data_IF_488273455480
#
_entry.id   IF_488273455480
#
_cell.length_a   1.000
_cell.length_b   1.000
_cell.length_c   1.000
_cell.angle_alpha   90.00
_cell.angle_beta   90.00
_cell.angle_gamma   90.00
#
_symmetry.space_group_name_H-M   'P 1'
#
loop_
_entity.id
_entity.type
_entity.pdbx_description
1 polymer ?
#
# COMPACT_ATOMS: atom_id res chain seq x y z
N UNK A 1 59.26 33.69 -8.64
CA UNK A 1 57.84 32.79 -8.99
C UNK A 1 57.42 33.02 -7.66
N UNK A 2 55.97 33.68 -7.49
CA UNK A 2 54.86 33.80 -6.78
C UNK A 2 53.76 32.93 -7.07
N UNK A 3 53.41 32.23 -6.26
CA UNK A 3 52.86 31.49 -5.81
C UNK A 3 51.08 32.55 -5.90
N UNK A 4 50.66 32.50 -7.07
CA UNK A 4 49.29 33.05 -6.55
C UNK A 4 47.78 31.87 -6.35
N UNK A 5 48.18 31.87 -4.98
CA UNK A 5 46.54 31.24 -4.16
C UNK A 5 45.38 31.75 -4.96
N UNK A 6 44.74 30.78 -5.54
CA UNK A 6 43.23 30.88 -5.96
C UNK A 6 42.48 30.45 -4.83
N UNK A 7 41.93 31.16 -3.95
CA UNK A 7 40.74 31.40 -2.74
C UNK A 7 39.93 30.96 -3.93
N UNK A 8 39.09 29.33 -3.54
CA UNK A 8 37.97 28.98 -4.05
C UNK A 8 37.06 29.24 -3.13
N UNK A 9 36.34 30.47 -3.26
CA UNK A 9 34.88 30.97 -3.03
C UNK A 9 33.71 29.76 -3.01
N UNK A 10 33.34 29.00 -2.41
CA UNK A 10 32.27 28.20 -2.96
C UNK A 10 30.93 29.05 -2.23
N UNK A 11 30.80 29.73 -2.78
CA UNK A 11 29.37 30.28 -2.73
C UNK A 11 28.44 29.78 -2.10
N UNK A 12 28.40 29.78 -1.05
CA UNK A 12 26.98 29.31 -0.65
C UNK A 12 25.65 30.02 -0.94
N UNK A 13 25.27 29.49 -2.12
CA UNK A 13 23.63 29.90 -2.23
C UNK A 13 22.89 30.01 -1.11
N UNK A 14 22.45 31.02 -0.15
CA UNK A 14 21.42 30.93 0.37
C UNK A 14 20.16 30.85 0.07
N UNK A 15 19.39 30.16 0.02
CA UNK A 15 17.82 30.39 -0.28
C UNK A 15 17.51 31.49 0.37
N UNK A 16 16.73 32.31 -0.50
CA UNK A 16 16.02 33.77 -0.28
C UNK A 16 15.12 34.37 1.15
N UNK A 17 14.85 32.92 1.16
CA UNK A 17 13.41 32.92 1.99
C UNK A 17 13.21 32.24 2.71
N UNK A 18 13.89 31.10 3.36
CA UNK A 18 14.35 30.52 4.57
C UNK A 18 12.97 30.06 5.31
N UNK A 19 11.87 29.86 4.45
CA UNK A 19 10.46 28.93 4.86
C UNK A 19 10.56 27.73 5.03
N UNK A 20 10.18 27.18 5.69
CA UNK A 20 9.87 25.76 6.28
C UNK A 20 9.07 24.77 4.66
N UNK A 21 9.37 23.93 4.41
CA UNK A 21 8.97 23.22 3.38
C UNK A 21 7.25 22.41 4.08
N UNK A 22 6.21 22.94 4.22
CA UNK A 22 5.00 22.50 4.23
C UNK A 22 4.45 20.78 3.65
N UNK A 23 4.61 19.47 4.04
CA UNK A 23 3.93 18.35 3.91
C UNK A 23 3.13 18.29 4.68
N UNK A 24 1.77 18.14 3.60
CA UNK A 24 0.30 17.57 4.20
C UNK A 24 0.51 16.14 4.52
N UNK A 25 0.74 15.41 5.81
CA UNK A 25 0.82 13.85 5.61
C UNK A 25 -1.16 13.63 5.62
N UNK A 26 -1.61 12.49 4.94
CA UNK A 26 -2.54 12.56 5.12
C UNK A 26 -2.46 10.81 4.86
N UNK A 27 -3.25 10.17 6.16
CA UNK A 27 -4.04 8.99 6.35
C UNK A 27 -5.16 8.95 7.35
N UNK A 28 -6.04 7.48 7.26
CA UNK A 28 -6.83 7.16 8.28
C UNK A 28 -6.32 7.38 9.50
N UNK A 29 -6.65 7.83 10.28
CA UNK A 29 -6.91 7.91 11.79
C UNK A 29 -7.97 7.89 13.00
N UNK A 30 -9.11 7.68 12.00
CA UNK A 30 -10.38 7.29 12.61
C UNK A 30 -10.68 6.09 11.80
N UNK A 31 -11.65 5.59 12.55
CA UNK A 31 -12.59 3.82 12.29
C UNK A 31 -11.63 3.05 12.12
N UNK A 32 -12.11 2.05 11.26
CA UNK A 32 -11.35 0.73 11.17
C UNK A 32 -10.11 0.23 10.50
N UNK A 33 -9.69 1.49 10.46
CA UNK A 33 -7.87 1.76 10.17
C UNK A 33 -7.22 2.31 10.72
N UNK A 34 -7.37 3.24 11.89
CA UNK A 34 -7.06 3.92 13.01
C UNK A 34 -5.51 3.27 13.05
N UNK A 35 -5.65 2.06 13.52
CA UNK A 35 -3.97 1.02 13.76
C UNK A 35 -3.13 1.18 12.41
N UNK A 36 -3.86 1.12 11.15
CA UNK A 36 -3.31 1.20 9.68
C UNK A 36 -2.52 2.38 10.02
N UNK A 37 -2.60 3.36 9.74
CA UNK A 37 -2.57 5.26 9.98
C UNK A 37 -2.00 5.55 10.79
N UNK A 38 -1.71 4.62 11.97
CA UNK A 38 -0.64 5.07 12.84
C UNK A 38 0.63 4.65 12.85
N UNK A 39 0.59 3.22 11.80
CA UNK A 39 2.00 2.56 11.63
C UNK A 39 2.35 2.91 10.14
N UNK A 40 1.46 3.74 8.97
CA UNK A 40 1.65 4.75 8.25
C UNK A 40 2.24 6.09 8.86
N UNK A 41 1.99 6.50 9.64
CA UNK A 41 3.21 7.33 10.37
C UNK A 41 3.99 7.37 10.62
N UNK A 42 4.34 6.20 11.33
CA UNK A 42 5.30 5.58 12.05
C UNK A 42 7.01 5.76 10.53
N UNK A 43 6.06 4.62 9.73
CA UNK A 43 6.77 4.84 8.22
C UNK A 43 7.11 6.14 7.92
N UNK A 44 6.30 7.06 7.47
CA UNK A 44 6.65 8.12 7.23
C UNK A 44 7.54 9.12 7.58
N UNK A 45 7.37 8.80 9.14
CA UNK A 45 8.47 9.40 9.98
C UNK A 45 9.96 8.83 10.00
N UNK A 46 10.07 7.86 9.45
CA UNK A 46 11.66 7.22 9.70
C UNK A 46 12.05 7.64 8.38
N UNK A 47 11.27 7.91 7.06
CA UNK A 47 11.72 8.64 5.87
C UNK A 47 12.50 10.07 6.24
N UNK A 48 11.28 10.73 6.96
CA UNK A 48 11.82 12.24 7.47
C UNK A 48 13.13 12.14 8.22
N UNK A 49 13.34 11.07 9.16
CA UNK A 49 14.84 10.69 9.66
C UNK A 49 15.75 10.81 9.06
N UNK A 50 15.68 10.19 7.95
CA UNK A 50 17.23 9.94 7.03
C UNK A 50 17.74 11.25 6.60
N UNK A 51 16.57 12.06 6.57
CA UNK A 51 17.19 12.67 6.16
C UNK A 51 17.64 14.64 7.13
N UNK A 52 17.16 13.73 8.41
CA UNK A 52 17.14 14.89 9.39
C UNK A 52 16.00 15.74 9.69
N UNK A 53 15.12 15.60 9.16
CA UNK A 53 13.57 16.52 9.05
C UNK A 53 14.02 18.04 8.60
N UNK A 54 14.75 18.04 7.46
CA UNK A 54 15.26 18.84 6.86
C UNK A 54 15.55 18.49 4.80
N UNK A 55 15.41 18.97 3.97
CA UNK A 55 15.73 18.98 2.64
C UNK A 55 15.91 20.12 1.75
N UNK A 56 16.80 20.21 1.14
CA UNK A 56 17.38 21.16 0.45
C UNK A 56 17.96 22.15 1.35
N UNK A 57 18.11 22.42 2.89
CA UNK A 57 18.16 23.77 3.45
C UNK A 57 17.26 23.88 4.05
N UNK A 58 16.01 23.42 3.63
CA UNK A 58 14.67 23.86 4.55
C UNK A 58 14.05 22.62 5.61
N UNK A 59 13.72 23.16 6.70
CA UNK A 59 13.11 22.60 7.61
C UNK A 59 11.69 21.96 7.37
N UNK A 60 11.36 20.82 7.91
CA UNK A 60 10.60 20.11 7.25
C UNK A 60 9.17 20.66 7.90
N UNK A 61 8.00 20.96 7.89
CA UNK A 61 6.66 21.25 8.46
C UNK A 61 5.70 20.36 7.81
N UNK A 62 4.87 19.13 9.22
CA UNK A 62 4.14 18.00 8.86
C UNK A 62 2.91 18.81 9.40
N UNK A 63 1.90 18.64 8.24
CA UNK A 63 0.68 18.98 8.80
C UNK A 63 -0.85 17.81 8.81
N UNK A 64 -0.84 16.90 8.99
CA UNK A 64 -1.94 16.26 9.47
C UNK A 64 -3.39 16.68 9.55
N UNK A 65 -3.29 15.97 7.90
CA UNK A 65 -4.90 15.69 7.60
C UNK A 65 -5.59 14.48 7.65
N UNK A 66 -6.22 14.02 9.18
CA UNK A 66 -6.87 12.88 9.33
C UNK A 66 -7.93 12.70 8.43
N UNK A 67 -8.18 11.44 8.04
CA UNK A 67 -9.21 11.41 7.72
C UNK A 67 -9.61 9.85 8.01
N UNK A 68 -10.93 8.79 7.45
CA UNK A 68 -12.17 7.73 8.52
C UNK A 68 -11.83 7.17 7.07
N UNK A 69 -11.35 6.60 6.19
CA UNK A 69 -11.65 5.82 5.02
C UNK A 69 -12.45 6.36 3.74
N UNK A 70 -13.26 7.42 4.32
CA UNK A 70 -14.41 8.03 3.26
C UNK A 70 -13.75 8.63 2.01
N UNK A 71 -14.00 8.63 0.83
CA UNK A 71 -14.11 9.61 0.18
C UNK A 71 -14.11 11.35 0.64
N UNK A 72 -15.23 11.50 1.32
CA UNK A 72 -16.04 13.09 1.56
C UNK A 72 -14.20 13.50 2.17
N UNK A 73 -14.20 12.70 3.69
CA UNK A 73 -12.96 12.81 4.62
C UNK A 73 -11.25 12.87 4.40
N UNK A 74 -11.80 12.36 3.09
CA UNK A 74 -10.37 12.95 2.36
C UNK A 74 -10.51 13.98 1.08
N UNK A 75 -11.42 14.09 0.80
CA UNK A 75 -11.38 15.54 0.55
C UNK A 75 -11.65 17.21 0.73
N UNK A 76 -12.17 16.67 2.57
CA UNK A 76 -12.11 17.91 3.08
C UNK A 76 -10.68 18.43 4.06
N UNK A 77 -10.28 17.06 3.85
CA UNK A 77 -8.60 17.47 4.45
C UNK A 77 -7.82 17.71 3.69
N UNK A 78 -7.74 17.24 2.30
CA UNK A 78 -6.84 17.69 1.61
C UNK A 78 -7.36 19.31 0.88
N UNK A 79 -8.66 19.45 0.70
CA UNK A 79 -8.96 20.93 1.42
C UNK A 79 -8.12 21.96 1.90
N UNK A 80 -8.61 21.48 3.17
CA UNK A 80 -7.93 22.68 4.33
C UNK A 80 -5.99 22.67 3.78
N UNK A 81 -5.95 21.43 3.78
CA UNK A 81 -4.28 21.39 3.48
C UNK A 81 -3.98 22.19 2.42
N UNK A 82 -5.11 22.33 1.52
CA UNK A 82 -3.77 23.11 0.38
C UNK A 82 -4.52 24.54 0.25
N UNK A 83 -5.96 24.62 0.71
CA UNK A 83 -6.57 26.00 0.78
C UNK A 83 -6.60 26.63 2.16
N UNK A 84 -6.25 26.21 3.26
CA UNK A 84 -5.99 27.14 4.20
C UNK A 84 -4.84 26.74 5.03
N UNK A 85 -3.78 25.76 4.91
CA UNK A 85 -2.49 25.25 5.10
C UNK A 85 -1.46 25.89 4.60
N UNK A 86 -1.63 25.81 3.21
CA UNK A 86 -0.68 26.23 1.86
C UNK A 86 0.31 25.27 1.85
N UNK A 87 -0.07 24.37 2.07
CA UNK A 87 1.01 22.65 1.74
C UNK A 87 1.78 22.91 0.81
N UNK A 88 2.89 22.85 0.42
CA UNK A 88 3.81 22.80 -0.85
C UNK A 88 3.84 21.04 -1.92
N UNK A 89 2.80 19.90 -0.46
CA UNK A 89 2.92 18.51 -1.59
C UNK A 89 1.61 18.25 -0.29
N UNK A 90 1.22 16.63 -0.56
CA UNK A 90 0.06 16.00 -0.11
C UNK A 90 1.32 14.67 -0.33
N UNK A 91 1.29 14.43 1.13
CA UNK A 91 1.58 12.65 0.95
C UNK A 91 0.35 11.68 1.85
N UNK A 92 -0.16 11.18 1.09
CA UNK A 92 -1.57 10.23 1.16
C UNK A 92 -2.02 10.10 0.11
N UNK A 93 -3.42 9.14 -0.12
CA UNK A 93 -4.23 8.77 1.29
C UNK A 93 -3.54 7.47 1.41
N UNK A 94 -4.08 6.61 2.72
CA UNK A 94 -4.46 5.13 2.67
C UNK A 94 -5.42 4.48 1.79
N UNK A 95 -6.46 4.55 2.50
CA UNK A 95 -7.80 3.93 1.18
C UNK A 95 -7.65 4.21 0.30
N UNK A 96 -8.16 3.33 -0.52
CA UNK A 96 -8.44 2.76 -1.91
C UNK A 96 -9.61 4.17 -2.70
N UNK A 97 -10.63 4.39 -2.02
CA UNK A 97 -11.54 5.27 -2.39
C UNK A 97 -10.98 6.82 -2.40
N UNK A 98 -10.67 6.98 -1.20
CA UNK A 98 -9.77 7.57 -1.16
C UNK A 98 -8.69 8.69 -2.01
N UNK A 99 -7.96 7.65 -2.58
CA UNK A 99 -7.40 7.92 -3.60
C UNK A 99 -7.77 7.99 -4.80
N UNK A 100 -8.79 7.77 -5.02
CA UNK A 100 -10.01 8.20 -6.19
C UNK A 100 -10.15 9.36 -6.28
N UNK A 101 -10.58 9.12 -5.12
CA UNK A 101 -11.09 11.00 -4.24
C UNK A 101 -10.12 12.00 -4.83
N UNK A 102 -8.77 11.74 -3.98
CA UNK A 102 -7.85 12.39 -4.04
C UNK A 102 -6.79 12.75 -5.50
N UNK A 103 -6.64 11.96 -6.38
CA UNK A 103 -6.93 11.93 -7.99
C UNK A 103 -7.63 12.68 -8.18
N UNK A 104 -8.73 12.74 -8.41
CA UNK A 104 -9.97 13.85 -9.01
C UNK A 104 -9.99 15.10 -8.36
N UNK A 105 -9.25 15.18 -7.55
CA UNK A 105 -9.27 16.63 -6.85
C UNK A 105 -7.94 17.38 -7.37
N UNK A 106 -6.81 16.41 -7.42
CA UNK A 106 -5.70 17.04 -7.73
C UNK A 106 -5.57 17.46 -9.11
N UNK A 107 -6.55 16.84 -10.24
CA UNK A 107 -6.44 18.00 -11.33
C UNK A 107 -6.81 18.71 -11.14
N UNK A 108 -8.29 19.71 -9.96
CA UNK A 108 -8.57 21.11 -10.29
C UNK A 108 -7.67 21.32 -9.14
N UNK A 109 -6.19 21.48 -8.68
CA UNK A 109 -5.48 22.54 -8.00
C UNK A 109 -3.79 21.99 -8.34
N UNK A 110 -3.84 22.21 -10.00
CA UNK A 110 -2.60 21.51 -10.50
C UNK A 110 -1.29 21.95 -9.67
N UNK A 111 -1.01 22.98 -9.12
CA UNK A 111 0.24 24.04 -8.52
C UNK A 111 0.90 22.94 -6.84
N UNK A 112 -0.48 21.75 -6.56
CA UNK A 112 0.25 21.13 -5.61
C UNK A 112 -0.31 19.81 -6.27
N UNK A 113 1.18 18.89 -6.10
CA UNK A 113 1.21 17.54 -6.29
C UNK A 113 1.40 16.19 -5.47
N UNK A 114 0.81 15.56 -5.33
CA UNK A 114 0.10 14.74 -4.35
C UNK A 114 0.73 13.85 -4.85
N UNK A 115 1.26 13.01 -3.41
CA UNK A 115 2.33 11.44 -3.86
C UNK A 115 0.96 10.27 -3.17
N UNK A 116 0.44 9.79 -3.47
CA UNK A 116 -0.42 8.54 -3.15
C UNK A 116 0.70 7.84 -1.52
N UNK A 117 -0.22 7.90 -0.13
CA UNK A 117 0.79 7.20 0.64
C UNK A 117 0.36 5.85 0.57
N UNK A 118 -0.17 5.33 -0.05
CA UNK A 118 -0.40 4.06 0.07
C UNK A 118 -1.72 3.41 -0.61
N UNK A 119 -2.81 4.51 -1.04
CA UNK A 119 -3.99 3.62 -1.49
C UNK A 119 -3.37 3.00 -2.35
N UNK A 120 -4.32 2.05 -2.33
CA UNK A 120 -4.49 0.33 -3.41
C UNK A 120 -5.42 0.68 -4.38
N UNK A 121 -6.42 1.25 -4.69
CA UNK A 121 -7.20 1.35 -6.13
C UNK A 121 -6.70 1.30 -6.94
N UNK A 122 -6.73 0.76 -7.90
CA UNK A 122 -5.87 0.38 -9.27
C UNK A 122 -6.95 1.78 -10.31
N UNK A 123 -8.01 1.98 -10.39
CA UNK A 123 -8.72 2.97 -10.68
C UNK A 123 -8.13 4.56 -10.95
N UNK A 124 -7.25 4.75 -9.82
CA UNK A 124 -6.69 5.89 -9.24
C UNK A 124 -5.23 6.31 -10.28
N UNK A 125 -4.87 5.37 -10.86
CA UNK A 125 -3.67 5.17 -12.04
C UNK A 125 -4.33 4.85 -13.40
N UNK A 126 -5.28 3.57 -13.00
CA UNK A 126 -5.87 2.88 -14.63
C UNK A 126 -6.85 4.24 -15.42
N UNK A 127 -7.28 4.72 -14.77
CA UNK A 127 -9.12 5.45 -15.30
C UNK A 127 -8.99 6.87 -15.21
N UNK A 128 -8.25 7.50 -16.06
CA UNK A 128 -8.78 9.05 -16.13
C UNK A 128 -7.34 9.32 -14.98
N UNK A 129 -6.01 8.91 -15.46
CA UNK A 129 -5.02 9.11 -14.17
C UNK A 129 -4.76 10.80 -14.03
N UNK A 130 -4.48 11.49 -12.85
CA UNK A 130 -3.96 12.72 -13.10
C UNK A 130 -2.55 13.10 -13.68
N UNK A 131 -1.91 13.99 -13.76
CA UNK A 131 -0.90 14.58 -13.94
C UNK A 131 -0.05 14.86 -12.71
N UNK A 132 -0.92 15.43 -11.83
CA UNK A 132 -0.03 16.27 -10.44
C UNK A 132 -0.23 14.59 -9.52
N UNK A 133 -0.94 13.12 -9.49
CA UNK A 133 -0.82 12.36 -8.82
C UNK A 133 0.16 11.26 -9.02
N UNK A 134 1.11 10.95 -8.06
CA UNK A 134 1.98 10.02 -8.46
C UNK A 134 1.31 8.79 -7.35
N UNK A 135 2.37 7.26 -7.77
CA UNK A 135 2.04 6.59 -6.66
C UNK A 135 3.43 5.46 -6.70
N UNK A 136 4.13 5.50 -5.80
CA UNK A 136 5.79 4.94 -5.16
C UNK A 136 5.23 3.78 -4.91
N UNK A 137 3.69 3.09 -4.94
CA UNK A 137 3.64 1.60 -4.15
C UNK A 137 2.82 1.14 -5.32
N UNK A 138 2.99 0.10 -5.42
CA UNK A 138 1.69 -0.68 -6.21
C UNK A 138 0.34 -0.77 -5.77
N UNK A 139 -0.50 -1.11 -6.88
CA UNK A 139 -1.93 -1.27 -6.69
C UNK A 139 -1.94 -2.59 -5.83
N UNK A 140 -3.36 -3.20 -5.33
CA UNK A 140 -4.57 -3.96 -5.29
C UNK A 140 -3.79 -5.22 -5.96
N UNK A 141 -4.56 -4.84 -6.75
CA UNK A 141 -4.25 -6.50 -8.09
C UNK A 141 -3.18 -6.25 -8.38
N UNK A 142 -2.07 -5.70 -8.68
CA UNK A 142 -0.21 -6.20 -8.49
C UNK A 142 -0.25 -6.96 -7.55
N UNK A 143 -0.22 -6.59 -6.46
CA UNK A 143 -0.25 -7.15 -4.86
C UNK A 143 -0.41 -8.87 -5.15
N UNK A 144 -1.25 -8.73 -5.75
CA UNK A 144 -1.47 -10.30 -5.59
C UNK A 144 -1.47 -11.02 -6.43
N UNK A 145 -0.37 -11.03 -7.71
CA UNK A 145 0.26 -11.14 -8.42
C UNK A 145 0.80 -12.61 -8.15
N UNK A 146 0.99 -13.69 -8.41
CA UNK A 146 1.75 -15.21 -7.79
C UNK A 146 0.61 -15.88 -7.50
N UNK A 147 -0.03 -15.61 -6.21
CA UNK A 147 -1.43 -15.62 -5.44
C UNK A 147 -1.95 -16.54 -5.89
N UNK A 148 -2.81 -16.53 -7.17
CA UNK A 148 -3.76 -17.28 -7.54
C UNK A 148 -3.27 -18.91 -8.35
N UNK A 149 -2.08 -18.60 -9.06
CA UNK A 149 -1.40 -19.58 -9.18
C UNK A 149 -0.83 -20.70 -8.11
N UNK A 150 -0.21 -20.11 -6.85
CA UNK A 150 0.31 -20.69 -5.94
C UNK A 150 -0.63 -21.44 -5.25
N UNK A 151 -1.97 -21.02 -5.18
CA UNK A 151 -2.74 -21.63 -4.39
C UNK A 151 -3.60 -22.62 -5.16
N UNK A 152 -3.84 -22.40 -6.80
CA UNK A 152 -4.12 -23.64 -7.64
C UNK A 152 -3.26 -24.77 -7.52
N UNK A 153 -2.08 -24.67 -8.19
CA UNK A 153 -0.52 -25.66 -8.42
C UNK A 153 -0.28 -25.78 -7.34
N UNK A 154 0.45 -25.18 -6.40
CA UNK A 154 1.31 -25.66 -5.04
C UNK A 154 -0.02 -26.32 -3.73
N UNK A 155 -0.88 -25.55 -3.62
CA UNK A 155 -1.47 -25.74 -2.83
C UNK A 155 -2.75 -26.94 -3.55
N UNK A 156 -3.40 -27.34 -4.21
CA UNK A 156 -4.35 -27.74 -4.99
C UNK A 156 -5.37 -27.47 -5.40
N UNK A 157 -5.89 -26.56 -4.51
CA UNK A 157 -7.17 -25.98 -4.14
C UNK A 157 -7.87 -24.98 -5.28
N UNK A 158 -9.26 -26.03 -6.12
CA UNK A 158 -9.52 -25.70 -7.13
C UNK A 158 -10.91 -24.98 -7.01
N UNK A 159 -11.43 -24.67 -6.18
CA UNK A 159 -12.53 -23.67 -6.25
C UNK A 159 -12.75 -22.88 -4.46
N UNK A 160 -13.16 -21.58 -4.27
CA UNK A 160 -13.15 -21.07 -3.59
C UNK A 160 -14.03 -20.30 -3.35
N UNK A 161 -14.27 -19.62 -2.23
CA UNK A 161 -15.66 -18.71 -1.84
C UNK A 161 -14.79 -17.62 -1.04
N UNK A 162 -14.90 -16.06 -1.29
CA UNK A 162 -14.12 -14.86 -1.00
C UNK A 162 -15.46 -14.07 0.00
N UNK A 163 -14.49 -13.51 0.90
CA UNK A 163 -15.10 -12.70 2.10
C UNK A 163 -14.29 -11.31 1.36
N UNK A 164 -14.78 -10.08 0.95
CA UNK A 164 -13.80 -8.83 1.38
C UNK A 164 -14.73 -7.67 1.69
N UNK A 165 -13.92 -6.71 1.89
CA UNK A 165 -14.21 -5.35 2.03
C UNK A 165 -15.13 -4.90 0.71
N UNK A 166 -16.18 -4.18 0.97
CA UNK A 166 -17.07 -3.31 -0.28
C UNK A 166 -16.50 -2.12 -0.87
N UNK A 167 -15.84 -2.22 -1.30
CA UNK A 167 -15.13 -1.02 -1.88
C UNK A 167 -13.93 -1.31 -2.74
N UNK A 168 -13.50 0.12 -3.39
CA UNK A 168 -12.79 -0.59 -4.78
C UNK A 168 -11.48 -1.27 -4.58
N UNK A 169 -10.57 -1.13 -3.53
CA UNK A 169 -9.69 -1.47 -3.21
C UNK A 169 -9.77 -2.81 -2.91
N UNK A 170 -10.75 -3.83 -2.31
CA UNK A 170 -11.47 -5.38 -1.64
C UNK A 170 -11.77 -5.62 -3.03
N UNK A 171 -12.43 -4.91 -4.05
CA UNK A 171 -12.68 -5.59 -5.47
C UNK A 171 -11.31 -5.61 -6.33
N UNK A 172 -10.14 -4.26 -6.33
CA UNK A 172 -8.90 -4.57 -6.40
C UNK A 172 -8.21 -5.57 -6.61
N UNK A 173 -7.80 -6.34 -5.39
CA UNK A 173 -7.07 -6.77 -4.57
C UNK A 173 -7.53 -8.38 -5.13
N UNK A 174 -8.93 -8.39 -4.96
CA UNK A 174 -9.49 -9.93 -4.70
C UNK A 174 -9.08 -10.04 -6.84
N UNK A 175 -10.22 -8.95 -7.54
CA UNK A 175 -9.30 -9.38 -8.82
C UNK A 175 -8.13 -9.92 -9.85
N UNK A 176 -6.91 -9.43 -9.07
CA UNK A 176 -5.67 -9.95 -9.55
C UNK A 176 -5.42 -11.21 -8.58
N UNK A 177 -6.06 -11.38 -7.88
CA UNK A 177 -5.81 -13.21 -7.37
C UNK A 177 -6.37 -14.08 -8.11
N UNK A 178 -7.80 -13.64 -8.36
CA UNK A 178 -9.17 -14.00 -9.12
C UNK A 178 -8.51 -14.42 -10.55
N UNK A 179 -7.85 -13.40 -11.25
CA UNK A 179 -7.05 -13.38 -12.80
C UNK A 179 -6.71 -14.62 -12.66
N UNK A 180 -5.38 -15.09 -11.73
CA UNK A 180 -4.39 -16.03 -12.17
C UNK A 180 -5.21 -17.31 -12.04
N UNK A 181 -5.80 -17.13 -10.70
CA UNK A 181 -6.31 -18.51 -10.26
C UNK A 181 -7.32 -19.10 -11.10
N UNK A 182 -8.65 -18.03 -11.85
CA UNK A 182 -9.13 -18.45 -12.41
C UNK A 182 -8.36 -19.48 -14.36
N UNK A 183 -7.42 -18.40 -14.38
CA UNK A 183 -6.77 -19.26 -15.55
C UNK A 183 -6.23 -20.27 -15.58
N UNK A 184 -5.02 -20.76 -14.01
CA UNK A 184 -5.37 -21.73 -13.79
C UNK A 184 -6.07 -22.81 -13.77
N UNK A 185 -6.99 -22.52 -13.93
CA UNK A 185 -8.05 -24.06 -13.86
C UNK A 185 -9.28 -23.45 -12.63
N UNK A 186 -9.04 -22.62 -11.83
CA UNK A 186 -9.91 -22.29 -10.85
C UNK A 186 -10.97 -21.68 -11.03
N UNK A 187 -12.30 -22.06 -10.07
CA UNK A 187 -13.47 -21.61 -9.69
C UNK A 187 -13.93 -20.74 -8.20
N UNK A 188 -14.50 -19.69 -8.79
CA UNK A 188 -14.90 -19.03 -7.61
C UNK A 188 -16.57 -19.31 -7.37
N UNK A 189 -16.64 -20.00 -6.09
CA UNK A 189 -18.09 -20.30 -6.28
C UNK A 189 -19.32 -19.45 -5.20
N UNK A 190 -18.41 -18.50 -4.70
CA UNK A 190 -19.30 -17.19 -4.08
C UNK A 190 -18.14 -16.28 -3.91
N UNK A 191 -18.78 -14.42 -4.00
CA UNK A 191 -18.34 -13.31 -3.17
C UNK A 191 -19.43 -13.01 -2.18
N UNK A 192 -18.87 -12.57 -1.23
CA UNK A 192 -19.29 -11.86 -0.29
C UNK A 192 -18.72 -10.36 -0.10
N UNK A 193 -19.40 -9.21 -0.39
CA UNK A 193 -18.76 -8.25 -0.47
C UNK A 193 -19.99 -7.48 1.43
N UNK A 194 -18.74 -7.28 2.34
CA UNK A 194 -19.14 -6.53 3.44
C UNK A 194 -18.82 -4.82 3.51
N UNK A 195 -19.68 -3.82 4.40
CA UNK A 195 -19.13 -2.62 4.39
C UNK A 195 -17.97 -2.70 5.03
N UNK A 196 -17.53 -1.85 5.08
CA UNK A 196 -16.20 -0.94 5.76
C UNK A 196 -16.54 -0.93 7.34
N UNK A 197 -15.98 -1.45 8.49
CA UNK A 197 -16.25 -0.93 9.53
C UNK A 197 -17.64 -2.18 9.87
N UNK A 198 -17.40 -3.17 9.32
CA UNK A 198 -17.99 -4.66 9.72
C UNK A 198 -17.86 -5.03 11.28
N UNK A 199 -18.71 -5.05 12.21
CA UNK A 199 -18.88 -5.77 13.68
C UNK A 199 -19.24 -6.70 13.74
N UNK A 200 -20.33 -7.23 13.37
CA UNK A 200 -21.04 -8.64 13.61
C UNK A 200 -21.05 -9.40 11.89
N UNK A 201 -19.92 -10.37 12.15
CA UNK A 201 -19.96 -11.35 10.51
C UNK A 201 -20.70 -12.84 10.75
N UNK A 202 -21.77 -12.93 12.15
CA UNK A 202 -22.29 -14.15 12.31
C UNK A 202 -23.42 -14.67 11.05
N UNK A 203 -24.08 -13.75 10.11
CA UNK A 203 -24.63 -14.09 8.94
C UNK A 203 -23.99 -14.07 7.94
N UNK A 204 -22.55 -13.25 7.79
CA UNK A 204 -21.89 -13.81 6.68
C UNK A 204 -21.21 -15.10 6.75
N UNK A 205 -20.51 -15.31 8.15
CA UNK A 205 -20.20 -16.80 8.61
C UNK A 205 -21.07 -17.90 8.58
N UNK A 206 -22.16 -17.97 8.70
CA UNK A 206 -23.02 -19.01 8.92
C UNK A 206 -23.71 -18.99 6.92
N UNK A 207 -23.43 -18.08 6.54
CA UNK A 207 -23.86 -18.46 4.81
C UNK A 207 -22.79 -18.77 4.13
N UNK A 208 -21.65 -19.05 4.84
CA UNK A 208 -19.90 -19.68 4.25
C UNK A 208 -20.44 -21.12 3.45
N UNK A 209 -20.40 -21.54 2.23
CA UNK A 209 -20.53 -22.76 1.05
C UNK A 209 -19.12 -23.47 2.23
N UNK A 210 -20.20 -25.12 2.37
CA UNK A 210 -18.95 -25.65 3.22
C UNK A 210 -18.07 -26.15 1.88
N UNK A 211 -18.54 -26.85 0.50
CA UNK A 211 -17.87 -27.21 -0.74
C UNK A 211 -17.05 -26.21 -1.18
N UNK A 212 -16.07 -25.77 -0.56
CA UNK A 212 -15.03 -25.04 -1.16
C UNK A 212 -13.73 -25.62 -0.42
N UNK A 213 -12.52 -25.35 -1.14
CA UNK A 213 -11.46 -25.60 -1.00
C UNK A 213 -10.62 -25.05 0.08
N UNK A 214 -10.82 -23.90 -0.14
CA UNK A 214 -10.50 -22.81 0.66
C UNK A 214 -11.51 -21.37 0.70
N UNK A 215 -11.27 -20.10 1.59
CA UNK A 215 -11.74 -18.91 1.88
C UNK A 215 -10.66 -18.12 1.42
N UNK A 216 -10.92 -17.27 0.68
CA UNK A 216 -10.29 -16.02 0.49
C UNK A 216 -10.67 -14.60 1.31
N UNK A 217 -10.14 -14.20 1.98
CA UNK A 217 -10.24 -12.96 3.16
C UNK A 217 -9.93 -11.63 3.17
N UNK A 218 -10.03 -10.98 1.85
CA UNK A 218 -9.89 -9.38 1.77
C UNK A 218 -10.53 -8.55 2.96
N UNK A 219 -10.11 -8.64 4.15
CA UNK A 219 -10.59 -8.09 5.34
C UNK A 219 -9.04 -7.61 5.80
N UNK A 220 -9.39 -6.52 6.62
CA UNK A 220 -8.28 -5.72 7.33
C UNK A 220 -8.69 -5.19 8.15
N UNK A 221 -7.40 -4.40 9.20
CA UNK A 221 -7.52 -4.42 10.68
C UNK A 221 -9.16 -4.26 11.55
N UNK A 222 -9.53 -3.84 11.63
CA UNK A 222 -10.41 -3.86 13.05
C UNK A 222 -11.60 -5.08 12.54
N UNK A 223 -11.97 -5.41 11.06
CA UNK A 223 -12.96 -6.59 10.35
C UNK A 223 -12.53 -7.18 10.36
N UNK A 224 -10.90 -7.80 9.82
CA UNK A 224 -10.37 -8.65 9.76
C UNK A 224 -10.43 -9.35 11.38
N UNK A 225 -9.98 -9.07 12.49
CA UNK A 225 -10.25 -9.17 13.84
C UNK A 225 -11.70 -9.65 14.54
N UNK A 226 -12.32 -8.96 13.66
CA UNK A 226 -13.78 -9.16 14.24
C UNK A 226 -14.00 -10.71 13.67
N UNK A 227 -13.85 -10.76 12.23
CA UNK A 227 -14.50 -11.77 11.55
C UNK A 227 -13.85 -12.80 12.24
N UNK A 228 -12.27 -12.93 12.49
CA UNK A 228 -11.29 -14.38 12.66
C UNK A 228 -12.00 -14.52 13.92
N UNK A 229 -12.42 -13.55 15.09
CA UNK A 229 -12.81 -13.82 16.34
C UNK A 229 -14.14 -14.63 16.23
N UNK A 230 -15.02 -14.63 15.35
CA UNK A 230 -16.64 -14.65 15.46
C UNK A 230 -16.01 -16.14 14.45
N UNK A 231 -15.38 -16.43 13.30
CA UNK A 231 -15.04 -17.54 12.65
C UNK A 231 -14.33 -18.91 13.42
N UNK A 232 -13.64 -18.07 14.47
CA UNK A 232 -13.04 -19.36 15.32
C UNK A 232 -14.23 -19.61 16.72
N UNK A 233 -14.97 -18.77 17.18
CA UNK A 233 -16.41 -19.14 17.79
C UNK A 233 -17.41 -20.00 17.44
N UNK A 234 -17.71 -19.85 15.85
CA UNK A 234 -18.35 -20.49 15.22
C UNK A 234 -17.62 -22.32 14.56
N UNK A 235 -16.55 -22.45 15.14
CA UNK A 235 -15.83 -23.08 15.05
C UNK A 235 -15.11 -23.42 13.74
N UNK A 236 -14.94 -22.37 12.93
CA UNK A 236 -14.48 -22.80 11.53
C UNK A 236 -12.78 -23.31 11.68
N UNK A 237 -13.29 -23.81 10.26
CA UNK A 237 -11.47 -24.63 9.87
C UNK A 237 -11.24 -24.85 8.65
N UNK A 238 -11.95 -23.97 7.40
CA UNK A 238 -12.05 -24.59 6.07
C UNK A 238 -10.31 -23.77 6.10
N UNK A 239 -9.64 -23.96 4.82
CA UNK A 239 -8.62 -23.48 4.30
C UNK A 239 -8.71 -22.23 4.28
N UNK A 240 -7.54 -21.10 4.29
CA UNK A 240 -7.61 -19.70 4.45
C UNK A 240 -7.06 -19.23 3.41
N UNK A 241 -7.13 -18.28 2.56
CA UNK A 241 -6.27 -17.43 1.75
C UNK A 241 -6.54 -15.79 2.25
N UNK A 242 -5.14 -15.40 2.60
CA UNK A 242 -5.02 -14.08 2.91
C UNK A 242 -5.22 -12.99 1.90
N UNK A 243 -5.68 -12.57 1.73
CA UNK A 243 -5.88 -11.05 1.13
C UNK A 243 -4.38 -9.91 1.29
N UNK A 244 -4.04 -9.46 0.62
CA UNK A 244 -2.79 -8.54 0.96
C UNK A 244 -2.78 -7.89 2.49
N UNK A 245 -3.88 -7.60 2.80
CA UNK A 245 -4.41 -7.04 4.32
C UNK A 245 -4.43 -7.55 5.46
N UNK A 246 -5.31 -8.77 4.94
CA UNK A 246 -5.18 -10.23 5.99
C UNK A 246 -4.38 -10.47 6.91
N UNK A 247 -2.78 -10.57 6.25
CA UNK A 247 -2.10 -11.03 6.80
C UNK A 247 -0.69 -10.26 7.26
N UNK A 248 -1.81 -8.76 7.50
CA UNK A 248 -0.86 -7.66 7.50
C UNK A 248 -0.78 -7.42 9.17
N UNK A 249 0.64 -6.18 9.28
CA UNK A 249 1.26 -6.42 10.30
C UNK A 249 0.34 -6.14 11.87
N UNK A 250 -0.75 -5.21 11.66
CA UNK A 250 -1.86 -5.08 12.44
C UNK A 250 -2.87 -6.05 12.60
N UNK A 251 -2.78 -7.10 12.12
CA UNK A 251 -4.00 -8.56 12.29
C UNK A 251 -2.74 -9.30 12.86
N UNK A 252 -1.62 -9.46 12.18
CA UNK A 252 -0.70 -10.71 12.74
C UNK A 252 0.18 -10.03 14.31
N UNK A 253 -0.39 -8.57 14.79
CA UNK A 253 0.30 -8.16 16.00
C UNK A 253 -1.19 -8.05 16.69
N UNK A 254 -2.75 -8.78 15.78
CA UNK A 254 -3.94 -8.17 16.85
C UNK A 254 -3.25 -9.09 18.36
N UNK A 255 -4.35 -9.09 19.56
CA UNK A 255 -4.55 -9.40 20.36
C UNK A 255 -5.07 -10.49 20.58
N UNK A 256 -5.19 -11.34 21.33
CA UNK A 256 -6.15 -12.71 21.54
C UNK A 256 -5.98 -14.14 20.92
N UNK A 257 -6.08 -14.65 20.85
CA UNK A 257 -5.49 -16.25 19.69
C UNK A 257 -6.64 -15.87 18.65
N UNK A 258 -7.72 -15.46 18.33
CA UNK A 258 -8.18 -15.83 16.74
C UNK A 258 -7.05 -15.18 15.67
N UNK A 259 -6.04 -14.76 15.88
CA UNK A 259 -5.05 -14.84 14.46
C UNK A 259 -4.20 -15.75 14.32
N UNK A 260 -4.14 -16.59 15.40
CA UNK A 260 -3.66 -17.87 15.20
C UNK A 260 -4.21 -18.90 13.88
N UNK A 261 -5.25 -18.56 13.60
CA UNK A 261 -5.90 -19.41 12.74
C UNK A 261 -5.53 -19.02 11.32
N UNK A 262 -4.78 -18.21 11.11
CA UNK A 262 -4.02 -17.73 10.23
C UNK A 262 -3.02 -18.59 9.91
N UNK A 263 -1.76 -19.21 10.70
CA UNK A 263 -1.06 -19.94 10.90
C UNK A 263 -1.31 -20.77 9.46
N UNK A 264 -0.07 -20.64 8.61
CA UNK A 264 -0.33 -21.84 7.06
C UNK A 264 -0.94 -20.97 6.15
N UNK A 265 -1.61 -19.93 6.54
CA UNK A 265 -2.36 -19.08 5.00
C UNK A 265 -1.14 -18.84 4.36
N UNK A 266 -1.17 -18.81 2.85
CA UNK A 266 -1.04 -18.72 1.62
C UNK A 266 -1.80 -17.29 1.55
N UNK A 267 -0.55 -16.51 1.63
CA UNK A 267 -1.05 -14.75 1.01
C UNK A 267 -0.10 -13.84 0.01
N UNK A 268 -0.13 -13.02 -0.71
CA UNK A 268 0.69 -12.43 -1.32
C UNK A 268 0.62 -10.30 -0.94
N UNK A 269 1.64 -9.60 -0.94
CA UNK A 269 1.67 -8.26 -0.71
C UNK A 269 3.06 -7.53 -1.16
N UNK A 270 3.65 -6.17 -0.91
CA UNK A 270 4.59 -5.41 -1.31
C UNK A 270 5.99 -5.76 -0.02
N UNK A 271 5.49 -6.91 0.86
CA UNK A 271 6.88 -7.16 1.49
C UNK A 271 6.71 -9.03 2.19
N UNK A 272 7.32 -9.09 2.65
CA UNK A 272 7.63 -10.79 2.93
C UNK A 272 8.76 -10.22 4.21
N UNK A 273 8.05 -10.66 5.42
CA UNK A 273 8.62 -10.14 6.86
C UNK A 273 9.98 -11.03 6.76
N UNK A 274 10.31 -12.43 6.37
CA UNK A 274 11.30 -13.23 6.58
C UNK A 274 11.93 -13.02 4.90
N UNK A 275 12.17 -11.82 4.58
CA UNK A 275 13.02 -11.90 3.12
C UNK A 275 14.63 -11.70 3.44
N UNK A 276 15.20 -12.35 3.31
CA UNK A 276 16.71 -12.34 3.90
C UNK A 276 17.70 -11.18 3.18
N UNK A 277 17.12 -10.00 2.20
CA UNK A 277 17.60 -9.22 1.53
C UNK A 277 18.19 -7.89 2.84
N UNK A 278 19.41 -7.70 2.10
CA UNK A 278 19.84 -6.43 3.45
C UNK A 278 19.49 -5.18 4.06
N UNK A 279 18.63 -4.66 2.81
CA UNK A 279 17.53 -3.28 3.30
C UNK A 279 16.60 -3.75 3.35
N UNK A 280 16.08 -4.63 3.46
CA UNK A 280 14.44 -4.80 3.88
C UNK A 280 15.25 -4.98 5.76
N UNK A 281 16.13 -6.14 5.95
CA UNK A 281 16.74 -6.17 7.33
C UNK A 281 16.90 -4.96 8.10
N UNK A 282 17.82 -3.96 7.26
CA UNK A 282 18.38 -2.59 7.65
C UNK A 282 16.76 -2.07 8.07
N UNK A 283 15.83 -2.04 7.01
CA UNK A 283 14.55 -0.77 7.58
C UNK A 283 13.75 -1.58 8.93
N UNK A 284 13.59 -2.73 8.75
CA UNK A 284 13.08 -3.53 10.04
C UNK A 284 13.66 -3.09 11.29
N UNK A 285 15.15 -3.40 11.26
CA UNK A 285 16.30 -3.36 12.11
C UNK A 285 15.70 -1.72 12.73
N UNK A 286 15.54 -0.87 11.46
CA UNK A 286 15.20 1.03 11.80
C UNK A 286 14.27 1.25 12.73
N UNK A 287 13.10 0.37 12.04
CA UNK A 287 11.64 0.30 12.61
C UNK A 287 11.68 0.36 14.36
N UNK A 288 12.42 -1.39 14.28
CA UNK A 288 12.42 -1.45 15.91
C UNK A 288 13.32 -0.77 16.64
N UNK A 289 14.20 -0.05 16.53
CA UNK A 289 15.21 0.82 17.21
C UNK A 289 14.50 2.43 17.54
N UNK A 290 13.64 2.75 16.65
CA UNK A 290 13.21 3.86 16.38
C UNK A 290 12.03 3.95 17.53
N UNK A 291 11.00 2.88 16.99
CA UNK A 291 10.23 3.24 17.66
C UNK A 291 10.12 2.04 19.15
N UNK A 292 10.32 2.57 20.59
CA UNK A 292 9.65 1.15 21.58
C UNK A 292 8.36 0.23 21.40
N UNK A 293 8.73 -0.82 21.85
CA UNK A 293 7.77 -2.25 21.46
C UNK A 293 6.69 -1.95 22.00
N UNK A 294 6.20 -1.00 22.86
CA UNK A 294 4.77 -1.04 23.21
C UNK A 294 3.86 -0.15 22.54
N UNK A 295 4.76 0.59 21.28
CA UNK A 295 4.38 1.88 20.71
C UNK A 295 4.50 1.38 18.83
N UNK A 296 4.95 0.26 18.53
CA UNK A 296 5.24 -0.72 17.11
C UNK A 296 4.52 -1.86 17.30
N UNK A 297 4.44 -2.65 16.28
CA UNK A 297 4.42 -3.50 15.90
C UNK A 297 5.75 -4.56 15.93
N UNK A 298 5.64 -5.53 16.53
CA UNK A 298 6.90 -6.53 15.95
C UNK A 298 7.87 -6.03 15.07
N UNK A 299 6.79 -6.20 13.71
CA UNK A 299 7.56 -6.02 12.66
C UNK A 299 7.22 -5.20 11.78
N UNK A 300 7.56 -4.53 10.73
CA UNK A 300 6.38 -3.15 10.03
C UNK A 300 5.49 -3.71 9.45
N UNK A 301 4.34 -2.87 9.34
CA UNK A 301 2.82 -3.55 8.85
C UNK A 301 3.71 -2.79 7.29
N UNK A 302 2.62 -3.52 6.27
CA UNK A 302 2.87 -2.78 4.68
C UNK A 302 2.55 -1.19 4.77
N UNK A 303 1.75 -0.81 5.66
CA UNK A 303 1.25 0.60 5.47
C UNK A 303 2.47 1.90 6.02
N UNK A 304 3.53 1.08 7.02
CA UNK A 304 4.61 1.78 7.29
C UNK A 304 5.53 1.87 6.28
N UNK A 305 6.08 0.55 5.69
CA UNK A 305 6.44 0.34 4.28
C UNK A 305 6.20 1.24 3.25
N UNK A 306 4.48 1.42 2.65
CA UNK A 306 4.84 1.91 1.74
C UNK A 306 4.36 3.86 1.89
N UNK A 307 4.68 4.06 3.33
CA UNK A 307 4.84 5.65 3.47
C UNK A 307 5.75 6.00 3.84
N UNK A 308 6.92 5.34 4.04
CA UNK A 308 8.04 5.77 3.93
C UNK A 308 8.38 5.66 2.39
N UNK A 309 7.65 4.69 1.83
CA UNK A 309 8.48 4.95 0.24
C UNK A 309 8.14 6.17 -0.43
N UNK A 310 6.91 6.47 -0.24
CA UNK A 310 6.63 7.65 -1.17
C UNK A 310 6.93 9.06 -0.48
N UNK A 311 7.06 9.04 1.31
CA UNK A 311 8.14 10.28 1.44
C UNK A 311 9.17 10.03 1.12
N UNK A 312 9.97 9.17 1.50
CA UNK A 312 11.47 9.08 0.94
C UNK A 312 11.53 9.77 -0.56
N UNK A 313 10.48 9.41 -1.77
CA UNK A 313 10.37 9.61 -2.86
C UNK A 313 10.24 11.00 -3.28
N UNK A 314 9.41 11.33 -2.33
CA UNK A 314 9.04 12.69 -2.04
C UNK A 314 10.39 14.08 -1.91
N UNK A 315 11.13 13.89 -1.04
CA UNK A 315 11.70 14.21 -0.52
C UNK A 315 12.93 14.41 -1.52
N UNK A 316 13.98 13.04 -2.14
CA UNK A 316 14.55 12.21 -3.09
C UNK A 316 14.20 13.52 -4.41
N UNK A 317 12.99 13.87 -4.73
CA UNK A 317 12.85 14.64 -5.74
C UNK A 317 12.96 16.08 -5.00
N UNK A 318 12.41 16.03 -3.98
CA UNK A 318 12.71 17.50 -3.59
C UNK A 318 13.88 18.04 -3.66
N UNK A 319 14.88 17.32 -2.90
CA UNK A 319 16.42 17.71 -3.42
C UNK A 319 17.11 17.60 -4.32
N UNK A 320 16.39 16.61 -5.64
CA UNK A 320 16.90 16.41 -6.71
C UNK A 320 16.59 18.54 -7.41
N UNK A 321 15.59 18.53 -6.92
CA UNK A 321 15.56 20.20 -7.61
C UNK A 321 16.11 21.53 -6.65
N UNK A 322 17.02 21.04 -5.75
CA UNK A 322 16.98 21.83 -4.13
C UNK A 322 16.10 22.94 -3.67
N UNK A 323 14.80 21.99 -3.94
CA UNK A 323 14.12 22.58 -3.06
C UNK A 323 12.90 23.74 -4.03
N UNK A 324 13.37 23.93 -5.47
CA UNK A 324 12.31 24.69 -6.25
C UNK A 324 11.38 24.26 -6.68
N UNK A 325 10.16 24.44 -6.24
CA UNK A 325 9.00 24.61 -6.24
C UNK A 325 8.06 25.59 -6.91
N UNK A 326 8.97 26.35 -7.75
CA UNK A 326 8.61 27.99 -8.05
C UNK A 326 8.15 28.06 -9.65
N UNK A 327 8.27 26.46 -10.47
CA UNK A 327 7.93 26.39 -11.78
C UNK A 327 6.01 25.62 -11.92
N UNK A 328 5.92 26.12 -10.70
CA UNK A 328 4.21 25.06 -10.63
C UNK A 328 4.53 23.64 -10.66
N UNK A 329 5.66 23.50 -9.49
CA UNK A 329 6.30 22.21 -9.82
C UNK A 329 6.44 21.26 -11.10
N UNK A 330 6.84 21.76 -12.02
CA UNK A 330 7.44 21.19 -13.52
C UNK A 330 8.49 20.13 -12.95
N UNK A 331 9.36 20.87 -12.72
CA UNK A 331 10.95 20.08 -11.94
C UNK A 331 10.71 19.23 -11.06
N UNK A 332 10.06 19.52 -10.25
CA UNK A 332 9.95 18.36 -9.26
C UNK A 332 9.12 17.34 -9.76
N UNK A 333 7.85 17.07 -10.70
CA UNK A 333 7.31 16.00 -10.79
C UNK A 333 8.21 15.76 -12.30
N UNK A 334 8.97 16.13 -12.53
CA UNK A 334 10.27 15.50 -13.75
C UNK A 334 11.06 14.85 -12.88
N UNK A 335 11.48 15.17 -12.05
CA UNK A 335 12.34 14.53 -10.91
C UNK A 335 11.64 13.21 -10.17
N UNK A 336 10.11 13.34 -10.05
CA UNK A 336 9.43 12.23 -9.35
C UNK A 336 9.58 11.18 -11.01
N UNK A 337 9.23 11.40 -11.83
CA UNK A 337 8.76 10.73 -12.82
C UNK A 337 9.93 9.89 -13.54
N UNK A 338 11.33 10.45 -13.36
CA UNK A 338 12.41 9.76 -13.47
C UNK A 338 13.23 9.50 -12.54
N UNK A 339 12.25 9.58 -11.11
CA UNK A 339 13.35 8.78 -9.92
C UNK A 339 13.14 7.09 -10.21
N UNK A 340 14.57 6.92 -9.68
CA UNK A 340 13.97 5.35 -9.35
C UNK A 340 14.82 4.82 -7.68
N UNK A 341 13.16 5.04 -7.25
CA UNK A 341 13.48 4.35 -5.46
C UNK A 341 14.09 3.02 -5.29
N UNK A 342 15.46 3.28 -4.79
CA UNK A 342 16.11 2.05 -3.82
C UNK A 342 15.05 2.19 -2.27
N UNK A 343 14.11 1.24 -2.43
CA UNK A 343 12.91 1.16 -1.63
C UNK A 343 13.55 -0.22 -0.73
N UNK A 344 13.10 -0.44 0.47
CA UNK A 344 13.01 -1.46 1.41
C UNK A 344 12.68 -2.86 0.90
N UNK A 345 11.69 -2.71 0.33
CA UNK A 345 10.76 -3.89 -0.06
C UNK A 345 11.58 -4.24 -1.78
N UNK A 346 11.99 -3.59 -2.08
CA UNK A 346 12.91 -3.90 -3.68
C UNK A 346 12.69 -2.20 -4.45
N UNK A 347 13.55 -2.33 -5.74
CA UNK A 347 13.79 -1.47 -6.54
C UNK A 347 12.31 -1.25 -7.22
N UNK A 348 12.33 0.40 -7.19
CA UNK A 348 10.51 1.21 -7.76
C UNK A 348 10.84 1.78 -8.69
N UNK A 349 10.25 2.08 -10.11
CA UNK A 349 9.80 3.28 -10.59
C UNK A 349 8.11 3.08 -11.22
N UNK A 350 8.38 4.38 -12.61
CA UNK A 350 7.31 4.56 -12.16
C UNK A 350 7.13 4.50 -14.23
N UNK A 351 5.73 4.00 -14.30
CA UNK A 351 4.95 3.73 -15.92
C UNK A 351 4.46 5.07 -16.11
N UNK A 352 4.19 4.93 -17.16
CA UNK A 352 3.38 6.27 -18.02
C UNK A 352 2.29 7.01 -17.09
N UNK A 353 1.60 6.25 -15.99
CA UNK A 353 0.54 6.86 -15.58
C UNK A 353 1.19 7.17 -14.20
N UNK A 354 2.25 7.24 -14.22
CA UNK A 354 2.83 7.76 -12.42
C UNK A 354 2.31 6.23 -11.29
N UNK A 355 2.38 5.25 -11.99
CA UNK A 355 2.33 4.14 -11.26
C UNK A 355 3.40 3.24 -11.32
N UNK A 356 3.48 3.04 -9.17
CA UNK A 356 4.93 1.75 -9.57
C UNK A 356 5.19 1.03 -10.43
N UNK A 357 6.14 0.37 -10.79
CA UNK A 357 6.56 -1.15 -10.73
C UNK A 357 7.32 -1.04 -10.12
N UNK A 358 7.12 -2.55 -9.44
CA UNK A 358 7.74 -2.89 -8.48
C UNK A 358 8.13 -4.68 -7.99
N UNK A 359 8.27 -5.26 -6.68
CA UNK A 359 8.29 -6.05 -6.47
C UNK A 359 6.95 -6.78 -5.53
N UNK A 360 6.55 -8.15 -5.88
CA UNK A 360 5.58 -8.53 -4.90
C UNK A 360 5.83 -9.74 -4.26
N UNK A 361 5.73 -10.21 -3.40
CA UNK A 361 6.23 -11.64 -2.28
C UNK A 361 4.79 -12.25 -2.32
N UNK A 362 4.70 -13.49 -2.34
CA UNK A 362 4.01 -14.25 -2.28
C UNK A 362 4.44 -15.38 -1.06
N UNK A 363 3.73 -15.43 -0.31
CA UNK A 363 3.89 -15.51 1.62
C UNK A 363 3.67 -16.49 2.00
N UNK A 364 4.01 -17.31 3.29
CA UNK A 364 2.85 -17.82 4.07
C UNK A 364 3.08 -17.55 5.71
N UNK A 365 1.89 -17.20 5.97
CA UNK A 365 2.09 -17.06 7.34
C UNK A 365 2.43 -17.99 8.24
N UNK A 366 3.47 -17.92 9.28
CA UNK A 366 4.30 -18.65 9.82
C UNK A 366 3.97 -17.88 11.59
N UNK A 367 4.53 -18.91 12.91
CA UNK A 367 4.83 -18.28 13.64
C UNK A 367 6.18 -18.85 13.75
N UNK A 368 7.22 -17.28 14.51
CA UNK A 368 8.49 -17.17 15.14
C UNK A 368 8.84 -17.73 16.17
N UNK A 369 9.90 -17.90 16.41
CA UNK A 369 10.58 -18.75 17.34
C UNK A 369 10.32 -18.08 18.98
N UNK A 370 9.41 -16.54 18.86
CA UNK A 370 9.52 -15.51 20.13
C UNK A 370 7.47 -15.82 19.86
N UNK A 371 7.13 -16.49 19.71
CA UNK A 371 5.57 -16.55 19.54
C UNK A 371 4.80 -15.66 18.56
N UNK A 372 5.67 -14.52 18.34
CA UNK A 372 5.12 -13.60 17.01
C UNK A 372 4.40 -14.26 15.90
N UNK A 373 3.71 -13.90 14.80
CA UNK A 373 3.37 -13.77 13.63
C UNK A 373 4.02 -13.01 12.62
N UNK A 374 4.67 -14.32 11.61
CA UNK A 374 5.00 -13.06 10.62
C UNK A 374 4.52 -14.08 8.89
N UNK A 375 5.19 -13.49 7.72
CA UNK A 375 5.14 -13.64 6.68
C UNK A 375 5.90 -14.28 6.34
N UNK A 376 6.44 -15.30 5.83
CA UNK A 376 7.46 -16.40 5.32
C UNK A 376 7.73 -16.04 3.55
N UNK A 377 8.48 -15.66 3.19
CA UNK A 377 8.97 -15.71 1.32
C UNK A 377 8.60 -17.29 1.11
N UNK A 378 8.00 -17.01 -0.04
CA UNK A 378 7.32 -18.49 -0.76
C UNK A 378 8.29 -17.82 -1.87
N UNK A 379 8.06 -16.71 -2.80
CA UNK A 379 8.35 -16.49 -4.20
C UNK A 379 8.27 -14.86 -4.10
N UNK A 380 9.21 -14.23 -4.81
CA UNK A 380 9.52 -13.07 -5.36
C UNK A 380 9.23 -12.84 -6.95
N UNK A 381 8.36 -11.35 -7.21
CA UNK A 381 8.22 -11.22 -8.68
C UNK A 381 8.47 -10.19 -8.68
N UNK A 382 9.45 -9.88 -9.84
CA UNK A 382 9.83 -8.50 -10.14
C UNK A 382 9.45 -7.99 -11.31
N UNK A 383 9.02 -6.80 -11.18
CA UNK A 383 8.86 -5.57 -12.47
C UNK A 383 7.13 -6.33 -12.78
N UNK A 384 6.37 -5.67 -12.05
CA UNK A 384 4.95 -5.96 -12.05
C UNK A 384 4.55 -5.05 -12.67
N UNK A 385 3.39 -4.68 -13.66
CA UNK A 385 3.03 -3.38 -14.01
C UNK A 385 1.87 -3.51 -13.52
N UNK A 386 0.94 -2.60 -14.40
CA UNK A 386 -0.57 -2.03 -13.89
C UNK A 386 -1.31 -3.50 -14.63
N UNK A 387 -0.90 -4.00 -15.96
CA UNK A 387 -1.18 -5.11 -17.16
C UNK A 387 -1.41 -6.22 -16.28
N UNK A 388 -0.63 -6.38 -15.35
CA UNK A 388 -0.28 -7.44 -14.48
C UNK A 388 0.16 -8.76 -15.31
N UNK A 389 0.97 -8.42 -16.72
CA UNK A 389 1.55 -9.23 -17.19
C UNK A 389 0.65 -9.53 -18.78
N UNK A 390 -0.41 -9.31 -18.66
CA UNK A 390 -1.04 -9.10 -19.95
C UNK A 390 -0.93 -8.05 -21.00
N UNK A 391 -1.51 -8.02 -22.07
CA UNK A 391 -1.25 -6.88 -23.22
C UNK A 391 -2.20 -6.03 -22.40
N UNK A 392 -2.21 -4.47 -23.21
CA UNK A 392 -3.17 -3.91 -23.11
C UNK A 392 -4.79 -4.08 -23.54
N UNK A 393 -4.87 -4.88 -24.83
CA UNK A 393 -5.76 -5.29 -25.17
C UNK A 393 -6.48 -6.48 -24.02
N UNK A 394 -6.01 -7.54 -23.91
CA UNK A 394 -6.02 -8.32 -23.14
C UNK A 394 -6.51 -7.95 -21.89
N UNK A 395 -5.67 -7.16 -21.01
CA UNK A 395 -6.07 -6.33 -20.16
C UNK A 395 -7.66 -5.53 -20.40
N UNK A 396 -7.78 -5.18 -20.67
CA UNK A 396 -8.92 -4.08 -21.67
C UNK A 396 -10.44 -4.95 -21.52
N UNK A 397 -10.09 -6.38 -21.46
CA UNK A 397 -11.18 -7.13 -21.63
C UNK A 397 -11.37 -7.90 -19.99
N UNK A 398 -10.87 -7.30 -18.70
CA UNK A 398 -11.08 -7.53 -17.78
C UNK A 398 -12.17 -6.79 -17.45
N UNK A 399 -11.98 -5.90 -17.66
CA UNK A 399 -13.31 -4.33 -17.09
C UNK A 399 -12.28 -4.12 -15.64
N UNK A 400 -13.18 -2.92 -14.95
CA UNK A 400 -12.15 -2.20 -13.80
C UNK A 400 -12.93 -3.47 -13.12
N UNK A 401 -12.44 -2.97 -11.57
CA UNK A 401 -12.26 -3.45 -10.60
C UNK A 401 -13.86 -3.54 -10.13
N UNK A 402 -14.85 -4.62 -10.20
CA UNK A 402 -15.74 -4.45 -9.39
C UNK A 402 -16.26 -5.46 -8.60
N UNK A 403 -17.58 -6.01 -7.72
CA UNK A 403 -17.91 -6.76 -7.15
C UNK A 403 -18.39 -8.41 -7.94
N UNK A 404 -18.34 -8.08 -9.60
CA UNK A 404 -18.37 -9.45 -10.86
C UNK A 404 -16.72 -9.37 -11.28
N UNK A 405 -15.80 -8.61 -11.31
CA UNK A 405 -14.69 -9.19 -11.85
C UNK A 405 -13.85 -9.63 -10.88
N UNK A 406 -13.74 -11.03 -11.14
CA UNK A 406 -12.95 -11.38 -12.79
C UNK A 406 -14.22 -12.61 -12.76
N UNK A 407 -14.69 -12.44 -13.72
CA UNK A 407 -15.31 -14.24 -14.44
C UNK A 407 -14.66 -15.19 -14.77
N UNK A 408 -14.15 -16.29 -14.06
CA UNK A 408 -13.98 -17.32 -14.42
C UNK A 408 -14.06 -18.15 -15.40
N UNK A 409 -15.38 -18.37 -16.00
CA UNK A 409 -15.49 -18.84 -17.12
C UNK A 409 -14.75 -18.04 -18.16
N UNK A 410 -14.95 -16.74 -18.15
CA UNK A 410 -14.30 -15.97 -19.52
C UNK A 410 -12.58 -16.30 -19.51
N UNK A 411 -11.99 -16.25 -18.51
CA UNK A 411 -10.52 -16.55 -18.29
C UNK A 411 -9.91 -17.96 -18.08
N UNK A 412 -10.45 -18.99 -17.91
CA UNK A 412 -10.49 -20.06 -17.84
C UNK A 412 -9.30 -21.13 -19.49
N UNK A 413 -7.93 -21.16 -18.64
CA UNK A 413 -6.80 -21.43 -19.94
C UNK A 413 -6.71 -20.31 -21.05
N UNK A 414 -7.04 -19.17 -20.52
CA UNK A 414 -5.98 -17.84 -21.53
C UNK A 414 -5.00 -17.37 -20.72
#
# INVERSE_FOLDING_TARGET
MGAILLSANAATMTFADGHALKIGFMATLEGPYTVLGEDSQRGFQMALNEFGNEVAGRPIEIIIGATDASPESALRAARKLVEQDEVDVIVGPLSGSEGIALRDYSKTVPHVTFINGISGAQETTMVDPSETFYRFNMDGAQWTIGLGNYVYNEKGWEVVAAIAEDYSFGYTNFMGFALEFCRAGGDIAERQWVPLGTKDFSSIIAALPEDVDALYLGLGGADAVNFLNQYLQAGGNANLIGGTIMVDGSVLSSKGRAKQVLIGTPASGPQADTWEDEGWKNFVATYQNTWPVDQRFPLPSLLATGYYNSAKATLMAIEAVNGDLSDGQAGFRKALSELVLDAPNGRIYLDENRQAIGSNFVTEVVELSDGSLATKLINKIDNIGQTLGLTPEQFATLGTPSRDVVDCQAWQGK
#
